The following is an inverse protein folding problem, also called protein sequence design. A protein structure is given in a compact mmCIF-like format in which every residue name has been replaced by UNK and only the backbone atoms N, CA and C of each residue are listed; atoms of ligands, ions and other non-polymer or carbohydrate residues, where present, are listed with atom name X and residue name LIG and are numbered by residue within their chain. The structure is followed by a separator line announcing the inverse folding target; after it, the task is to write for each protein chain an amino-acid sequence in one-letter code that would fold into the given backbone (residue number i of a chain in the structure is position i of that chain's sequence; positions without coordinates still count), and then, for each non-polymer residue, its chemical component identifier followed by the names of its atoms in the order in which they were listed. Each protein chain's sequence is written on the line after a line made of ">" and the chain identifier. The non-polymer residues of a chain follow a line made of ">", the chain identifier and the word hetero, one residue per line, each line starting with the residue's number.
data_IF_791290789656
#
_entry.id   IF_791290789656
#
_cell.length_a   1.000
_cell.length_b   1.000
_cell.length_c   1.000
_cell.angle_alpha   90.00
_cell.angle_beta   90.00
_cell.angle_gamma   90.00
#
_symmetry.space_group_name_H-M   'P 1'
#
loop_
_entity.id
_entity.type
_entity.pdbx_description
1 polymer ?
#
# COMPACT_ATOMS: atom_id res chain seq x y z
N UNK A 1 -19.53 -1.86 16.58
CA UNK A 1 -19.02 -2.93 15.34
C UNK A 1 -17.70 -2.50 14.89
N UNK A 2 -16.55 -3.32 15.34
CA UNK A 2 -15.39 -2.95 14.73
C UNK A 2 -15.11 -3.04 13.18
N UNK A 3 -15.32 -1.75 12.69
CA UNK A 3 -15.31 -1.78 10.89
C UNK A 3 -13.55 -1.95 10.42
N UNK A 4 -13.50 -2.79 10.60
CA UNK A 4 -12.01 -3.22 9.76
C UNK A 4 -12.25 -3.37 8.32
N UNK A 5 -11.62 -3.41 7.58
CA UNK A 5 -11.31 -3.55 6.44
C UNK A 5 -10.26 -4.52 6.08
N UNK A 6 -10.20 -4.91 4.41
CA UNK A 6 -9.09 -5.93 4.19
C UNK A 6 -8.45 -5.43 2.94
N UNK A 7 -7.53 -4.69 2.89
CA UNK A 7 -6.67 -4.42 1.25
C UNK A 7 -5.15 -4.60 1.04
N UNK A 8 -4.77 -5.00 -0.03
CA UNK A 8 -3.87 -4.87 -0.07
C UNK A 8 -2.96 -3.77 -0.35
N UNK A 9 -1.57 -3.96 0.00
CA UNK A 9 -0.16 -2.62 -0.34
C UNK A 9 -0.03 -2.42 -1.69
N UNK A 10 -0.75 -2.99 -2.58
CA UNK A 10 -0.80 -2.80 -4.45
C UNK A 10 -1.85 -1.85 -4.67
N UNK A 11 -2.91 -1.61 -3.42
CA UNK A 11 -3.75 -0.08 -3.77
C UNK A 11 -3.06 1.01 -3.65
N UNK A 12 -2.60 1.03 -2.42
CA UNK A 12 -1.96 2.04 -1.49
C UNK A 12 -0.49 2.68 -2.32
N UNK A 13 0.12 1.59 -3.30
CA UNK A 13 1.53 1.82 -3.88
C UNK A 13 0.85 2.44 -5.24
N UNK A 14 -0.32 1.51 -6.06
CA UNK A 14 -0.98 2.35 -6.92
C UNK A 14 -1.67 3.91 -7.15
N UNK A 15 -1.92 4.58 -5.74
CA UNK A 15 -2.02 5.75 -5.22
C UNK A 15 -1.33 6.24 -5.55
N UNK A 16 0.33 6.02 -4.79
CA UNK A 16 1.72 7.24 -4.55
C UNK A 16 1.95 7.29 -5.83
N UNK A 17 1.76 6.14 -7.01
CA UNK A 17 2.24 6.61 -8.33
C UNK A 17 1.70 7.20 -9.26
N UNK A 18 0.02 7.19 -8.99
CA UNK A 18 -1.21 7.93 -9.54
C UNK A 18 -0.85 9.62 -9.84
N UNK A 19 -0.01 9.62 -7.77
CA UNK A 19 -0.52 11.39 -7.22
C UNK A 19 0.83 11.46 -6.91
N UNK A 20 2.05 10.91 -7.84
CA UNK A 20 3.48 11.33 -8.02
C UNK A 20 3.89 11.57 -6.68
N UNK A 21 3.96 10.43 -5.75
CA UNK A 21 4.12 10.34 -4.19
C UNK A 21 5.40 9.13 -4.35
N UNK A 22 6.33 9.97 -3.47
CA UNK A 22 7.47 8.92 -2.87
C UNK A 22 7.69 8.38 -4.58
N UNK A 23 7.90 8.99 -5.35
CA UNK A 23 8.73 8.52 -7.11
C UNK A 23 10.01 7.61 -6.51
N UNK A 24 10.86 8.47 -6.06
CA UNK A 24 12.15 7.97 -5.70
C UNK A 24 12.23 6.61 -4.86
N UNK A 25 11.15 5.92 -4.25
CA UNK A 25 10.89 4.85 -3.65
C UNK A 25 10.64 3.56 -4.60
N UNK A 26 11.44 2.44 -4.19
CA UNK A 26 11.16 1.34 -4.63
C UNK A 26 10.26 0.79 -3.62
N UNK A 27 9.50 -0.30 -4.63
CA UNK A 27 8.40 -1.20 -3.69
C UNK A 27 8.22 -1.53 -2.55
N UNK A 28 9.59 -2.02 -2.58
CA UNK A 28 9.70 -2.74 -0.66
C UNK A 28 9.86 -1.76 -0.24
N UNK A 29 10.50 -0.51 -0.27
CA UNK A 29 10.78 0.94 0.61
C UNK A 29 9.10 0.91 1.23
N UNK A 30 8.89 1.81 -0.35
CA UNK A 30 7.41 2.21 -0.11
C UNK A 30 6.09 1.19 0.87
N UNK A 31 6.25 0.24 0.61
CA UNK A 31 5.08 -0.55 1.33
C UNK A 31 5.51 -0.99 2.53
N UNK A 32 7.26 -1.06 3.00
CA UNK A 32 7.30 -0.76 4.27
C UNK A 32 7.22 0.68 5.36
N UNK A 33 6.90 2.06 4.76
CA UNK A 33 6.58 2.59 4.80
C UNK A 33 4.75 2.47 5.45
N UNK A 34 4.33 1.89 4.19
CA UNK A 34 2.70 2.20 4.57
C UNK A 34 2.45 0.96 5.81
N UNK A 35 3.11 -0.10 6.07
CA UNK A 35 3.10 -0.99 6.43
C UNK A 35 3.11 -0.77 8.26
N UNK A 36 4.28 0.07 7.94
CA UNK A 36 4.94 0.82 9.32
C UNK A 36 3.62 1.70 9.99
N UNK A 37 3.11 2.39 8.85
CA UNK A 37 1.87 3.25 9.23
C UNK A 37 1.12 2.51 9.71
N UNK A 38 0.22 1.46 9.04
CA UNK A 38 -0.73 1.12 9.30
C UNK A 38 -0.53 0.44 10.41
N UNK A 39 0.71 -0.46 10.90
CA UNK A 39 0.48 -1.14 12.08
C UNK A 39 0.03 -0.10 13.62
N UNK A 40 1.16 1.32 13.29
CA UNK A 40 1.03 1.77 14.57
C UNK A 40 0.01 2.70 14.48
N UNK A 41 -0.94 3.04 13.66
CA UNK A 41 -2.45 4.12 13.53
C UNK A 41 -3.47 3.40 13.20
N UNK A 42 -3.56 2.31 12.84
CA UNK A 42 -4.71 1.64 12.25
C UNK A 42 -5.06 0.09 13.03
N UNK A 43 -4.38 0.18 13.85
CA UNK A 43 -4.39 -1.21 14.21
C UNK A 43 -4.40 -2.15 13.55
N UNK A 44 -3.38 -2.07 12.83
CA UNK A 44 -3.34 -3.52 11.40
C UNK A 44 -2.76 -4.43 11.71
N UNK A 45 -2.65 -5.26 10.66
CA UNK A 45 -2.41 -7.02 10.56
C UNK A 45 -2.03 -7.13 9.56
N UNK A 46 -0.91 -7.82 9.18
CA UNK A 46 -0.88 -8.60 8.08
C UNK A 46 -1.29 -9.56 7.96
N UNK A 47 -2.31 -10.16 6.93
CA UNK A 47 -3.15 -11.45 6.66
C UNK A 47 -2.42 -12.17 5.42
N UNK A 48 -2.50 -13.54 5.80
CA UNK A 48 -2.12 -14.46 5.01
C UNK A 48 -0.79 -14.48 4.18
N UNK A 49 -0.48 -15.11 2.84
CA UNK A 49 0.29 -15.03 2.05
C UNK A 49 0.33 -13.67 1.32
N UNK A 50 1.61 -13.37 1.00
CA UNK A 50 1.57 -12.19 -0.37
C UNK A 50 0.36 -12.86 -1.56
N UNK A 51 -0.74 -12.01 -2.26
CA UNK A 51 -1.48 -12.13 -3.35
C UNK A 51 -0.66 -11.41 -4.45
N UNK A 52 -0.91 -11.98 -5.49
CA UNK A 52 -0.47 -11.54 -6.87
C UNK A 52 -1.65 -10.61 -6.90
N UNK A 53 -1.14 -9.57 -7.62
CA UNK A 53 -1.70 -7.86 -8.25
C UNK A 53 -2.61 -8.47 -8.97
N UNK A 54 -3.80 -7.67 -9.01
CA UNK A 54 -4.80 -7.54 -10.49
C UNK A 54 -4.09 -7.26 -11.87
N UNK A 55 -2.91 -6.76 -11.68
CA UNK A 55 -2.86 -6.32 -13.27
C UNK A 55 -1.52 -7.11 -13.99
N UNK A 56 -1.40 -8.48 -13.02
CA UNK A 56 -0.48 -9.59 -13.45
C UNK A 56 0.63 -9.26 -13.65
N UNK A 57 1.74 -10.44 -13.85
CA UNK A 57 3.49 -10.48 -13.99
C UNK A 57 3.48 -9.99 -15.02
N UNK A 58 3.14 -9.94 -16.21
CA UNK A 58 3.54 -9.24 -17.73
C UNK A 58 2.48 -8.31 -17.97
N UNK A 59 2.33 -7.27 -17.17
CA UNK A 59 1.92 -5.71 -17.59
C UNK A 59 2.87 -5.14 -17.76
N UNK A 60 3.56 -3.90 -18.60
CA UNK A 60 4.54 -3.37 -18.98
C UNK A 60 5.17 -2.62 -17.70
N UNK A 61 4.23 -2.27 -16.73
CA UNK A 61 4.07 -1.13 -15.58
C UNK A 61 4.16 -2.14 -14.36
N UNK A 62 5.07 -3.10 -14.24
CA UNK A 62 5.44 -3.62 -13.33
C UNK A 62 7.26 -4.30 -12.90
N UNK A 63 7.71 -3.38 -12.21
CA UNK A 63 8.89 -3.18 -12.14
C UNK A 63 9.01 -2.29 -10.37
N UNK A 64 10.26 -2.67 -10.12
CA UNK A 64 10.66 -1.83 -8.85
C UNK A 64 10.06 -0.90 -8.43
N UNK A 65 10.15 0.38 -9.47
CA UNK A 65 9.41 1.59 -8.87
C UNK A 65 8.18 1.83 -9.55
N UNK A 66 7.56 0.92 -10.37
CA UNK A 66 6.20 1.06 -10.76
C UNK A 66 5.14 -0.04 -9.79
N UNK A 67 4.24 -0.96 -10.50
CA UNK A 67 3.35 -1.21 -9.65
C UNK A 67 3.85 -2.96 -9.27
N UNK A 68 3.87 -3.41 -8.10
CA UNK A 68 4.36 -4.34 -7.46
C UNK A 68 3.50 -5.50 -8.16
N UNK A 69 4.21 -6.55 -8.30
CA UNK A 69 3.80 -8.29 -8.93
C UNK A 69 2.90 -8.52 -8.07
N UNK A 70 3.31 -8.74 -6.53
CA UNK A 70 2.82 -9.05 -5.61
C UNK A 70 2.58 -8.48 -4.15
N UNK A 71 1.02 -8.70 -3.37
CA UNK A 71 1.42 -7.67 -2.25
C UNK A 71 0.91 -8.74 -1.12
N UNK A 72 1.21 -7.86 0.24
CA UNK A 72 1.08 -7.63 1.35
C UNK A 72 -0.54 -7.41 1.68
N UNK A 73 -0.98 -8.41 2.45
CA UNK A 73 -2.30 -8.19 2.56
C UNK A 73 -2.88 -7.43 4.13
N UNK A 74 -3.47 -6.62 4.47
CA UNK A 74 -3.84 -6.29 5.78
C UNK A 74 -5.19 -6.31 6.04
N UNK A 75 -5.50 -6.44 7.76
CA UNK A 75 -6.72 -6.27 7.38
C UNK A 75 -6.60 -4.62 9.23
N UNK A 76 -7.21 -3.70 9.04
CA UNK A 76 -6.89 -2.52 9.65
C UNK A 76 -8.32 -1.50 9.98
N UNK A 77 -8.80 -1.06 10.34
CA UNK A 77 -9.54 -0.04 11.31
C UNK A 77 -10.01 0.83 9.66
N UNK A 78 -10.94 0.73 8.92
CA UNK A 78 -11.47 1.60 8.33
C UNK A 78 -11.28 3.15 8.40
N UNK A 79 -12.09 3.61 9.30
CA UNK A 79 -11.67 5.21 9.52
C UNK A 79 -10.79 5.47 9.46
N UNK A 80 -9.09 5.29 9.46
CA UNK A 80 -7.72 5.30 9.49
C UNK A 80 -7.77 5.79 7.75
N UNK A 81 -8.70 5.58 6.88
CA UNK A 81 -8.12 5.45 5.77
C UNK A 81 -8.06 6.91 5.13
N UNK A 82 -8.67 8.03 5.61
CA UNK A 82 -8.48 9.70 5.41
C UNK A 82 -6.93 9.70 5.71
N UNK A 83 -6.64 9.57 7.03
CA UNK A 83 -5.15 10.06 7.57
C UNK A 83 -4.34 8.96 6.72
N UNK A 84 -4.58 7.82 6.62
CA UNK A 84 -3.59 7.32 5.57
C UNK A 84 -3.27 8.06 4.53
N UNK A 85 -4.54 8.19 3.31
CA UNK A 85 -4.22 9.25 2.38
C UNK A 85 -3.21 10.71 2.14
N UNK A 86 -3.51 10.97 3.50
CA UNK A 86 -2.80 12.32 4.04
C UNK A 86 -1.85 12.28 4.23
N UNK A 87 -1.51 11.00 5.06
CA UNK A 87 0.26 10.67 5.18
C UNK A 87 1.23 10.13 3.95
N UNK A 88 0.13 9.37 3.06
CA UNK A 88 0.76 9.13 1.53
C UNK A 88 1.01 10.37 0.43
N UNK A 89 0.11 11.32 0.53
CA UNK A 89 0.13 12.47 0.12
C UNK A 89 1.73 13.56 1.14
N UNK A 90 1.84 13.50 1.99
CA UNK A 90 2.92 13.87 2.44
C UNK A 90 4.34 13.67 2.12
N UNK A 91 3.90 12.46 1.57
CA UNK A 91 5.12 11.88 0.93
C UNK A 91 5.71 12.00 -1.06
N UNK A 92 4.74 13.38 -1.09
CA UNK A 92 5.09 13.92 -2.38
C UNK A 92 6.45 14.50 -2.00
N UNK A 93 7.55 14.69 -3.44
CA UNK A 93 8.75 15.23 -3.72
C UNK A 93 8.96 15.64 -4.98
#
# INVERSE_FOLDING_TARGET
>A
MSKTIKMGNDEFILYCRKNECAKSLKNDQLGRMIWEWIRDNASGIQIGKRKGCEWGEDAENVDAKYLPYTATQFEFDRNCLPALYDYLDSLKS
#
